data_IF_292001663043
#
_entry.id   IF_292001663043
#
_cell.length_a   1.000
_cell.length_b   1.000
_cell.length_c   1.000
_cell.angle_alpha   90.00
_cell.angle_beta   90.00
_cell.angle_gamma   90.00
#
_symmetry.space_group_name_H-M   'P 1'
#
loop_
_entity.id
_entity.type
_entity.pdbx_description
1 polymer ?
#
# COMPACT_ATOMS: atom_id res chain seq x y z
N UNK A 1 26.18 -19.78 20.66
CA UNK A 1 25.66 -20.86 20.43
C UNK A 1 25.81 -21.03 18.80
N UNK A 2 26.91 -21.80 18.33
CA UNK A 2 27.39 -22.49 17.25
C UNK A 2 26.76 -23.62 16.83
N UNK A 3 25.36 -23.39 15.64
CA UNK A 3 24.36 -24.47 15.42
C UNK A 3 25.49 -25.70 14.70
N UNK A 4 25.36 -26.70 15.09
CA UNK A 4 26.47 -27.69 13.81
C UNK A 4 25.89 -27.46 12.62
N UNK A 5 26.42 -27.82 11.76
CA UNK A 5 27.15 -28.13 9.94
C UNK A 5 25.42 -28.42 9.62
N UNK A 6 25.35 -29.36 10.18
CA UNK A 6 24.29 -30.19 9.88
C UNK A 6 22.51 -30.09 10.20
N UNK A 7 22.63 -29.87 11.49
CA UNK A 7 21.33 -28.82 11.91
C UNK A 7 21.14 -27.56 11.07
N UNK A 8 22.18 -26.81 10.80
CA UNK A 8 22.23 -25.53 10.05
C UNK A 8 21.20 -25.95 9.04
N UNK A 9 21.72 -26.81 7.89
CA UNK A 9 21.13 -27.16 6.49
C UNK A 9 19.74 -27.89 6.78
N UNK A 10 19.81 -28.88 7.86
CA UNK A 10 17.97 -28.77 7.79
C UNK A 10 17.14 -27.96 8.07
N UNK A 11 17.74 -26.84 9.07
CA UNK A 11 16.90 -25.71 8.81
C UNK A 11 16.54 -25.11 8.12
N UNK A 12 17.83 -25.24 7.13
CA UNK A 12 17.30 -24.16 5.95
C UNK A 12 16.38 -24.84 5.00
N UNK A 13 16.44 -26.08 4.81
CA UNK A 13 15.37 -26.91 3.66
C UNK A 13 14.20 -26.85 4.49
N UNK A 14 13.85 -26.80 6.03
CA UNK A 14 12.74 -27.33 6.02
C UNK A 14 11.98 -25.83 5.74
N UNK A 15 12.71 -24.96 6.61
CA UNK A 15 12.05 -23.52 5.70
C UNK A 15 11.72 -23.17 4.59
N UNK A 16 12.97 -23.29 3.56
CA UNK A 16 12.67 -23.60 2.13
C UNK A 16 11.46 -24.08 1.86
N UNK A 17 11.41 -25.39 2.28
CA UNK A 17 10.23 -26.39 1.75
C UNK A 17 8.96 -26.04 2.48
N UNK A 18 8.76 -25.41 3.76
CA UNK A 18 7.87 -24.35 4.01
C UNK A 18 7.02 -22.97 3.56
N UNK A 19 8.46 -22.54 3.39
CA UNK A 19 7.79 -21.07 2.38
C UNK A 19 7.93 -21.71 0.94
N UNK A 20 8.12 -22.68 0.30
CA UNK A 20 7.76 -22.92 -1.33
C UNK A 20 6.44 -23.71 -1.13
N UNK A 21 6.08 -24.39 -0.34
CA UNK A 21 4.78 -25.19 -0.30
C UNK A 21 3.38 -24.02 0.41
N UNK A 22 3.78 -23.18 1.08
CA UNK A 22 2.73 -22.01 1.45
C UNK A 22 3.08 -20.34 0.25
N UNK A 23 3.70 -20.00 -0.07
CA UNK A 23 3.60 -19.28 -1.20
C UNK A 23 3.15 -19.86 -2.65
N UNK A 24 4.43 -20.49 -3.08
CA UNK A 24 4.30 -20.81 -4.38
C UNK A 24 3.63 -22.06 -5.05
N UNK A 25 2.94 -22.88 -4.05
CA UNK A 25 1.82 -23.88 -4.64
C UNK A 25 0.46 -22.86 -4.93
N UNK A 26 -0.48 -22.46 -3.72
CA UNK A 26 -0.98 -21.53 -3.97
C UNK A 26 -1.00 -20.97 -5.42
N UNK A 27 -0.23 -19.79 -5.15
CA UNK A 27 0.54 -19.10 -7.03
C UNK A 27 0.48 -19.94 -7.84
N UNK A 28 1.17 -20.97 -7.88
CA UNK A 28 1.41 -21.92 -8.71
C UNK A 28 -0.08 -22.61 -9.61
N UNK A 29 -0.65 -22.53 -8.23
CA UNK A 29 -2.47 -23.14 -8.57
C UNK A 29 -3.04 -22.12 -9.05
N UNK A 30 -3.13 -20.91 -8.67
CA UNK A 30 -3.90 -20.45 -9.50
C UNK A 30 -3.57 -19.63 -11.12
N UNK A 31 -1.83 -20.08 -11.07
CA UNK A 31 -1.62 -19.66 -12.32
C UNK A 31 -1.90 -20.86 -13.59
N UNK A 32 -1.84 -21.63 -12.79
CA UNK A 32 -2.23 -23.36 -13.58
C UNK A 32 -4.08 -23.04 -14.23
N UNK A 33 -4.65 -23.08 -12.78
CA UNK A 33 -5.97 -22.80 -13.51
C UNK A 33 -6.59 -21.68 -14.19
N UNK A 34 -5.88 -20.79 -14.27
CA UNK A 34 -5.85 -19.64 -15.43
C UNK A 34 -5.64 -19.75 -16.78
N UNK A 35 -4.22 -20.38 -17.09
CA UNK A 35 -3.94 -20.72 -18.34
C UNK A 35 -4.41 -22.24 -18.76
N UNK A 36 -5.21 -22.95 -18.28
CA UNK A 36 -5.46 -24.53 -18.76
C UNK A 36 -6.42 -24.26 -19.71
N UNK A 37 -7.62 -23.29 -19.84
CA UNK A 37 -8.39 -23.30 -20.55
C UNK A 37 -7.88 -22.58 -22.15
N UNK A 38 -6.50 -22.20 -21.96
CA UNK A 38 -5.83 -21.48 -22.93
C UNK A 38 -5.63 -20.16 -22.36
N UNK A 39 -4.12 -19.54 -23.47
CA UNK A 39 -3.90 -18.12 -23.53
C UNK A 39 -5.13 -17.22 -23.76
N UNK A 40 -5.53 -17.39 -24.97
CA UNK A 40 -6.91 -16.78 -25.37
C UNK A 40 -8.19 -16.32 -24.59
N UNK A 41 -8.24 -17.56 -23.68
CA UNK A 41 -9.40 -17.49 -22.40
C UNK A 41 -9.02 -16.10 -21.83
N UNK A 42 -8.01 -15.96 -21.21
CA UNK A 42 -7.19 -15.51 -20.28
C UNK A 42 -7.34 -13.77 -20.72
N UNK A 43 -6.78 -13.86 -21.91
CA UNK A 43 -7.26 -12.12 -22.20
C UNK A 43 -8.15 -11.26 -22.31
N UNK A 44 -9.77 -13.07 -23.09
CA UNK A 44 -10.86 -12.31 -22.73
C UNK A 44 -11.44 -12.14 -21.98
N UNK A 45 -10.91 -12.55 -20.80
CA UNK A 45 -11.45 -12.77 -19.37
C UNK A 45 -10.79 -11.19 -18.74
N UNK A 46 -9.69 -10.97 -19.08
CA UNK A 46 -9.20 -9.54 -18.51
C UNK A 46 -9.66 -8.33 -19.26
N UNK A 47 -9.96 -8.34 -20.59
CA UNK A 47 -10.14 -7.77 -21.51
C UNK A 47 -12.04 -7.02 -21.38
N UNK A 48 -12.45 -8.18 -20.60
CA UNK A 48 -14.03 -7.62 -20.10
C UNK A 48 -13.79 -6.24 -19.67
N UNK A 49 -14.95 -5.40 -20.17
CA UNK A 49 -15.42 -4.15 -19.90
C UNK A 49 -15.17 -3.63 -18.04
N UNK A 50 -15.57 -4.45 -17.19
CA UNK A 50 -15.77 -4.54 -16.20
C UNK A 50 -14.45 -4.59 -15.33
N UNK A 51 -13.34 -5.86 -16.16
CA UNK A 51 -12.03 -5.95 -15.75
C UNK A 51 -11.06 -4.60 -16.21
N UNK A 52 -11.24 -4.15 -17.46
CA UNK A 52 -10.63 -3.15 -17.93
C UNK A 52 -10.96 -1.63 -17.20
N UNK A 53 -12.31 -1.43 -16.00
CA UNK A 53 -12.37 -0.29 -15.35
C UNK A 53 -11.95 -0.42 -14.18
N UNK A 54 -12.37 -1.97 -13.44
CA UNK A 54 -11.70 -2.28 -12.26
C UNK A 54 -10.15 -1.96 -12.26
N UNK A 55 -9.46 -2.13 -12.95
CA UNK A 55 -7.89 -2.04 -13.38
C UNK A 55 -7.82 -0.33 -13.24
N UNK A 56 -8.72 0.30 -14.48
CA UNK A 56 -8.48 1.58 -14.30
C UNK A 56 -9.05 2.15 -12.75
N UNK A 57 -9.75 1.56 -12.37
CA UNK A 57 -9.84 2.28 -10.59
C UNK A 57 -9.08 2.33 -9.82
N UNK A 58 -8.38 0.58 -9.88
CA UNK A 58 -7.62 0.39 -9.01
C UNK A 58 -6.06 1.18 -9.10
N UNK A 59 -5.78 1.34 -10.21
CA UNK A 59 -4.42 2.35 -10.82
C UNK A 59 -4.80 4.18 -10.44
N UNK A 60 -5.81 4.31 -10.70
CA UNK A 60 -6.27 6.01 -10.32
C UNK A 60 -6.48 5.75 -8.83
N UNK A 61 -6.85 4.72 -7.56
CA UNK A 61 -6.77 5.02 -6.33
C UNK A 61 -4.95 4.99 -5.95
N UNK A 62 -4.53 4.23 -6.65
CA UNK A 62 -3.22 4.29 -6.34
C UNK A 62 -2.60 5.83 -6.85
N UNK A 63 -2.63 6.19 -8.03
CA UNK A 63 -2.35 7.34 -8.34
C UNK A 63 -2.68 8.40 -7.42
N UNK A 64 -3.72 8.70 -6.78
CA UNK A 64 -3.89 9.76 -5.91
C UNK A 64 -3.44 9.08 -4.14
N UNK A 65 -3.71 7.83 -3.94
CA UNK A 65 -3.13 7.90 -2.58
C UNK A 65 -1.97 7.61 -2.57
N UNK A 66 -0.79 7.65 -3.25
CA UNK A 66 0.40 7.83 -2.81
C UNK A 66 1.26 9.06 -2.65
N UNK A 67 0.28 9.92 -3.75
CA UNK A 67 0.84 10.75 -3.51
C UNK A 67 0.84 12.05 -2.42
N UNK A 68 -1.11 11.49 -2.13
CA UNK A 68 -1.13 12.16 -0.64
C UNK A 68 -0.64 11.19 0.62
N UNK A 69 0.05 10.49 0.83
CA UNK A 69 0.61 9.57 1.96
C UNK A 69 1.68 10.14 2.08
N UNK A 70 2.55 10.31 0.71
CA UNK A 70 4.03 11.20 0.51
C UNK A 70 3.81 12.92 0.96
N UNK A 71 2.78 13.16 0.43
CA UNK A 71 2.99 14.17 0.76
C UNK A 71 2.37 15.09 2.54
N UNK A 72 1.34 13.80 3.36
CA UNK A 72 1.11 13.84 4.69
C UNK A 72 2.42 12.76 5.48
N UNK A 73 2.88 11.87 4.77
CA UNK A 73 4.07 11.20 5.57
C UNK A 73 5.04 11.80 5.78
N UNK A 74 5.49 12.20 4.74
CA UNK A 74 7.10 12.91 4.74
C UNK A 74 6.65 14.01 6.02
N UNK A 75 6.28 15.11 5.83
CA UNK A 75 6.42 15.72 7.08
C UNK A 75 5.96 15.86 8.37
N UNK A 76 4.99 14.24 8.44
CA UNK A 76 4.65 13.20 9.57
C UNK A 76 6.22 12.79 10.36
N UNK A 77 6.83 12.62 9.10
CA UNK A 77 8.09 11.62 9.67
C UNK A 77 9.30 12.82 10.07
N UNK A 78 9.25 13.79 9.47
CA UNK A 78 10.26 15.09 9.64
C UNK A 78 9.71 15.58 10.89
N UNK A 79 8.25 15.53 11.72
CA UNK A 79 8.17 16.27 12.97
C UNK A 79 8.35 15.18 13.93
N UNK A 80 8.00 13.93 13.68
CA UNK A 80 8.92 12.62 14.32
C UNK A 80 10.14 12.96 14.61
N UNK A 81 10.62 12.61 13.86
CA UNK A 81 12.11 12.43 13.26
C UNK A 81 13.22 13.49 14.76
N UNK A 82 12.62 15.34 14.12
CA UNK A 82 13.05 16.68 14.59
C UNK A 82 12.86 16.59 15.74
N UNK A 83 11.48 16.71 15.81
CA UNK A 83 10.97 17.28 17.72
C UNK A 83 10.59 16.17 18.40
N UNK A 84 10.95 16.82 19.89
CA UNK A 84 10.41 16.41 21.01
C UNK A 84 9.29 17.70 21.91
N UNK A 85 8.42 16.40 21.71
CA UNK A 85 6.97 17.14 22.40
C UNK A 85 6.61 16.32 23.28
N UNK A 86 5.12 16.87 24.01
CA UNK A 86 4.52 16.03 24.48
C UNK A 86 3.24 15.88 23.66
N UNK A 87 2.54 14.37 23.97
CA UNK A 87 2.06 13.37 22.44
C UNK A 87 2.51 12.77 21.87
N UNK A 88 3.81 12.73 21.42
CA UNK A 88 4.59 12.33 20.22
C UNK A 88 4.16 10.08 20.45
N UNK A 89 4.21 10.06 21.36
CA UNK A 89 4.30 8.67 21.57
C UNK A 89 2.22 8.25 21.34
N UNK A 90 1.73 9.01 21.42
CA UNK A 90 0.54 8.55 21.40
C UNK A 90 -0.08 9.27 19.64
N UNK A 91 0.73 10.13 19.22
CA UNK A 91 1.10 10.33 17.48
C UNK A 91 1.31 9.38 17.05
N UNK A 92 2.40 8.41 17.54
CA UNK A 92 2.79 7.19 16.94
C UNK A 92 2.13 6.44 17.36
N UNK A 93 1.51 6.27 18.40
CA UNK A 93 0.62 5.39 18.68
C UNK A 93 -1.04 5.12 17.30
N UNK A 94 -1.11 6.36 17.23
CA UNK A 94 -2.28 6.23 16.44
C UNK A 94 -1.85 5.87 14.72
N UNK A 95 -0.87 6.23 14.49
CA UNK A 95 0.04 6.23 12.92
C UNK A 95 0.07 4.59 12.82
N UNK A 96 0.07 3.87 14.29
CA UNK A 96 0.62 2.40 14.23
C UNK A 96 -1.09 1.45 14.23
N UNK A 97 -2.19 2.52 14.58
CA UNK A 97 -3.42 1.96 15.02
C UNK A 97 -3.65 1.09 13.26
N UNK A 98 -3.61 1.43 12.17
CA UNK A 98 -3.87 1.12 11.58
C UNK A 98 -3.64 -0.49 10.78
N UNK A 99 -2.54 -1.05 11.65
CA UNK A 99 -1.70 -1.97 11.81
C UNK A 99 -2.29 -3.00 12.44
N UNK A 100 -2.84 -2.32 14.01
CA UNK A 100 -3.26 -3.51 14.97
C UNK A 100 -5.08 -3.24 14.66
N UNK A 101 -5.85 -2.53 14.14
CA UNK A 101 -7.14 -2.72 13.78
C UNK A 101 -7.31 -3.40 12.09
N UNK A 102 -8.56 -4.53 12.67
CA UNK A 102 -9.18 -5.00 10.81
C UNK A 102 -9.21 -3.57 10.16
N UNK A 103 -9.05 -4.05 8.85
CA UNK A 103 -9.50 -3.31 8.04
C UNK A 103 -10.95 -3.01 7.64
N UNK A 104 -11.49 -4.14 7.72
CA UNK A 104 -13.02 -4.25 7.98
C UNK A 104 -13.93 -3.21 8.92
N UNK A 105 -13.30 -3.35 10.02
CA UNK A 105 -13.68 -2.41 11.46
C UNK A 105 -13.30 -0.89 11.08
N UNK A 106 -11.87 -0.51 10.07
CA UNK A 106 -11.44 0.91 9.40
C UNK A 106 -12.87 0.80 8.96
N UNK A 107 -13.53 0.26 7.77
CA UNK A 107 -14.41 0.90 6.78
C UNK A 107 -15.67 0.91 7.50
N UNK A 108 -16.06 0.26 8.68
CA UNK A 108 -17.46 0.54 9.55
C UNK A 108 -16.87 2.06 10.17
N UNK A 109 -16.05 2.05 10.96
CA UNK A 109 -15.46 3.27 11.00
C UNK A 109 -15.51 4.66 10.27
N UNK A 110 -15.05 4.10 8.99
CA UNK A 110 -15.63 5.46 8.07
C UNK A 110 -16.94 5.78 7.73
N UNK A 111 -17.79 4.85 7.57
CA UNK A 111 -19.51 4.95 7.37
C UNK A 111 -19.54 5.87 8.47
N UNK A 112 -19.32 5.36 9.93
CA UNK A 112 -19.98 6.01 10.64
C UNK A 112 -19.40 7.29 10.95
N UNK A 113 -18.14 7.90 10.42
CA UNK A 113 -17.77 9.44 10.02
C UNK A 113 -18.46 10.46 9.03
N UNK A 114 -18.70 9.45 8.15
CA UNK A 114 -18.54 10.26 6.70
C UNK A 114 -20.23 9.56 6.41
N UNK A 115 -20.87 8.58 6.82
CA UNK A 115 -22.09 8.24 6.30
C UNK A 115 -23.17 9.48 6.83
N UNK A 116 -24.69 9.76 6.31
CA UNK A 116 -25.38 10.20 6.30
C UNK A 116 -25.66 10.95 7.54
N UNK A 117 -25.93 9.18 8.64
CA UNK A 117 -25.95 10.22 10.23
C UNK A 117 -24.61 10.18 10.74
N UNK A 118 -23.50 10.52 9.89
CA UNK A 118 -22.24 10.27 10.53
C UNK A 118 -21.94 11.78 11.20
N UNK A 119 -20.56 11.97 11.73
CA UNK A 119 -19.84 13.18 12.76
C UNK A 119 -20.23 13.77 11.48
N UNK A 120 -19.41 13.97 10.20
CA UNK A 120 -19.38 14.29 8.93
C UNK A 120 -20.67 14.39 8.12
N UNK A 121 -21.91 13.81 8.95
CA UNK A 121 -22.89 13.87 7.89
C UNK A 121 -23.39 15.11 7.02
N UNK A 122 -23.02 15.76 7.32
CA UNK A 122 -23.23 17.37 6.35
C UNK A 122 -22.33 17.46 5.54
N UNK A 123 -21.51 16.65 5.33
CA UNK A 123 -20.57 16.59 4.04
C UNK A 123 -21.51 16.28 2.87
N UNK A 124 -22.46 15.21 3.21
CA UNK A 124 -23.34 14.26 1.92
C UNK A 124 -24.55 15.39 2.35
N UNK A 125 -25.23 15.98 3.49
CA UNK A 125 -26.51 16.37 3.53
C UNK A 125 -26.80 17.12 2.87
N UNK A 126 -25.58 18.48 3.04
CA UNK A 126 -25.94 19.77 2.90
C UNK A 126 -25.18 20.81 1.82
N UNK A 127 -24.03 19.84 1.35
CA UNK A 127 -23.01 20.18 0.60
C UNK A 127 -23.44 18.95 -0.59
N UNK A 128 -24.10 17.45 -0.56
CA UNK A 128 -24.23 17.06 -1.85
C UNK A 128 -23.06 15.83 -2.22
N UNK A 129 -21.97 16.35 -1.73
CA UNK A 129 -21.10 15.37 -1.82
C UNK A 129 -21.18 13.73 -1.17
N UNK A 130 -21.34 12.55 -1.99
CA UNK A 130 -21.59 11.22 -1.69
C UNK A 130 -20.49 10.85 -1.95
N UNK A 131 -19.61 10.92 -0.15
CA UNK A 131 -18.57 10.36 -0.04
C UNK A 131 -18.78 8.27 0.55
N UNK A 132 -19.64 8.28 1.11
CA UNK A 132 -19.43 6.54 1.27
C UNK A 132 -20.70 5.96 0.10
N UNK A 133 -20.04 4.72 -0.06
CA UNK A 133 -20.27 3.90 -1.65
C UNK A 133 -19.97 4.47 -2.72
N UNK A 134 -18.82 5.58 -2.90
CA UNK A 134 -17.98 6.16 -3.98
C UNK A 134 -16.83 6.06 -4.03
N UNK A 135 -16.32 6.47 -5.16
CA UNK A 135 -14.51 6.49 -5.33
C UNK A 135 -14.02 7.16 -4.26
N UNK A 136 -14.42 8.85 -3.73
CA UNK A 136 -13.60 9.42 -2.41
C UNK A 136 -13.58 8.17 -0.78
N UNK A 137 -14.89 7.03 -1.26
CA UNK A 137 -14.75 6.28 -0.10
C UNK A 137 -13.75 5.00 0.20
N UNK A 138 -12.83 5.02 -1.03
CA UNK A 138 -12.29 3.81 -1.65
C UNK A 138 -11.04 4.86 -1.21
N UNK A 139 -10.85 5.86 -1.43
CA UNK A 139 -9.42 6.59 -1.84
C UNK A 139 -9.08 6.81 0.16
N UNK A 140 -10.30 7.32 1.23
CA UNK A 140 -9.84 7.59 2.44
C UNK A 140 -9.69 6.19 3.01
N UNK A 141 -10.12 5.32 2.51
CA UNK A 141 -10.11 3.89 3.31
C UNK A 141 -8.36 3.28 2.69
N UNK A 142 -7.98 3.58 1.93
CA UNK A 142 -6.72 3.39 1.28
C UNK A 142 -6.05 3.90 2.25
N UNK A 143 -6.39 5.57 2.23
CA UNK A 143 -5.31 6.36 2.76
C UNK A 143 -4.96 5.70 4.06
N UNK A 144 -5.97 5.79 4.93
CA UNK A 144 -6.10 5.18 6.69
C UNK A 144 -4.64 4.28 6.64
N UNK A 145 -5.06 3.40 5.51
CA UNK A 145 -4.43 1.89 5.87
C UNK A 145 -3.03 1.62 5.38
N UNK A 146 -2.29 2.53 4.45
CA UNK A 146 -1.61 2.62 3.83
C UNK A 146 -0.70 3.97 4.37
N UNK A 147 -1.06 5.39 5.19
CA UNK A 147 -0.46 6.40 5.48
C UNK A 147 1.29 5.90 6.14
N UNK A 148 0.70 4.84 7.50
CA UNK A 148 1.89 4.50 7.83
C UNK A 148 3.16 4.35 7.32
N UNK A 149 3.15 3.39 6.34
CA UNK A 149 4.37 2.92 5.38
C UNK A 149 5.11 3.93 4.80
N UNK A 150 4.42 5.17 4.63
CA UNK A 150 5.47 6.00 4.40
C UNK A 150 6.59 6.83 5.11
N UNK A 151 5.46 7.03 6.71
CA UNK A 151 6.27 7.42 8.13
C UNK A 151 7.34 6.34 8.67
N UNK A 152 7.11 4.79 8.46
CA UNK A 152 7.89 4.30 8.97
C UNK A 152 8.86 3.59 8.37
N UNK A 153 9.10 4.30 6.69
CA UNK A 153 10.14 3.94 6.27
C UNK A 153 11.00 5.54 6.31
N UNK A 154 10.55 6.70 6.29
CA UNK A 154 11.14 7.60 6.37
C UNK A 154 11.60 8.07 7.66
N UNK A 155 10.83 8.00 8.90
CA UNK A 155 11.15 8.09 10.29
C UNK A 155 12.54 7.63 10.56
N UNK A 156 13.09 6.21 10.16
CA UNK A 156 13.95 5.73 10.74
C UNK A 156 15.26 6.26 10.33
N UNK A 157 15.03 6.66 8.57
CA UNK A 157 16.43 6.90 7.69
C UNK A 157 16.95 8.40 8.53
N UNK A 158 15.81 9.38 8.61
CA UNK A 158 15.97 10.87 9.51
C UNK A 158 16.46 10.61 10.90
N UNK A 159 16.51 9.87 11.46
CA UNK A 159 16.61 9.18 12.90
C UNK A 159 18.51 9.35 12.32
N UNK A 160 18.81 8.13 11.86
CA UNK A 160 20.28 7.64 11.16
C UNK A 160 20.62 8.99 10.76
N UNK A 161 20.60 9.97 10.14
CA UNK A 161 21.37 10.80 9.18
C UNK A 161 21.31 11.78 10.47
N UNK A 162 20.78 12.21 11.82
CA UNK A 162 20.79 12.87 12.53
C UNK A 162 20.79 14.60 12.41
N UNK A 163 21.16 15.78 12.38
CA UNK A 163 20.55 16.95 11.86
C UNK A 163 21.81 17.87 11.33
N UNK A 164 23.25 16.92 12.00
CA UNK A 164 24.75 17.80 11.54
C UNK A 164 24.80 18.57 10.10
N UNK A 165 24.28 18.04 8.82
CA UNK A 165 23.69 18.55 7.83
C UNK A 165 22.93 19.77 7.06
N UNK A 166 21.63 19.22 8.24
CA UNK A 166 20.97 20.76 8.29
C UNK A 166 21.35 21.74 9.00
N UNK A 167 21.92 21.60 9.81
CA UNK A 167 22.38 22.69 10.78
C UNK A 167 23.76 23.20 10.00
N UNK A 168 24.45 22.80 9.40
CA UNK A 168 25.45 23.36 8.68
C UNK A 168 25.16 24.25 7.56
N UNK A 169 24.00 23.53 6.76
CA UNK A 169 23.16 24.34 6.13
C UNK A 169 23.07 25.81 6.30
N UNK A 170 22.14 25.93 7.79
CA UNK A 170 21.29 26.56 8.69
C UNK A 170 22.53 28.20 8.65
N UNK A 171 23.77 27.74 9.38
CA UNK A 171 24.79 28.22 9.61
C UNK A 171 25.32 28.73 7.86
N UNK A 172 25.31 28.45 6.93
CA UNK A 172 25.59 29.21 5.63
C UNK A 172 24.39 29.93 4.83
N UNK A 173 23.53 29.81 5.96
CA UNK A 173 22.23 31.09 5.52
C UNK A 173 21.11 30.29 4.64
N UNK A 174 21.27 28.97 4.52
CA UNK A 174 20.27 28.34 3.68
C UNK A 174 18.18 28.81 4.49
N UNK A 175 17.81 28.46 3.73
CA UNK A 175 16.25 28.89 4.25
C UNK A 175 15.99 27.27 4.57
N UNK A 176 14.42 27.49 5.48
CA UNK A 176 14.16 25.92 5.69
C UNK A 176 13.72 25.57 4.51
N UNK A 177 13.13 25.67 3.66
CA UNK A 177 12.56 25.31 2.36
C UNK A 177 14.19 24.88 1.39
N UNK A 178 15.00 25.79 1.48
CA UNK A 178 16.67 25.30 0.69
C UNK A 178 16.87 23.88 1.12
N UNK A 179 17.43 23.68 2.64
CA UNK A 179 17.31 22.79 3.47
C UNK A 179 16.85 21.47 3.34
N UNK A 180 15.53 21.92 3.25
CA UNK A 180 14.43 20.33 2.66
C UNK A 180 14.81 19.86 1.30
N UNK A 181 14.98 20.82 0.59
CA UNK A 181 14.82 20.31 -1.57
C UNK A 181 16.35 19.71 -1.59
N UNK A 182 17.16 20.34 -1.00
CA UNK A 182 18.53 19.97 -1.41
C UNK A 182 19.45 19.02 -0.24
N UNK A 183 19.45 19.06 0.59
CA UNK A 183 19.53 18.41 1.79
C UNK A 183 18.74 16.99 2.19
N UNK A 184 17.38 17.48 2.52
CA UNK A 184 16.45 16.42 3.90
C UNK A 184 15.93 15.38 2.66
N UNK A 185 15.44 15.91 1.55
CA UNK A 185 14.48 14.96 0.68
C UNK A 185 15.52 14.35 -0.17
N UNK A 186 16.68 15.02 -0.63
CA UNK A 186 17.70 13.84 -1.57
C UNK A 186 18.25 12.50 -0.64
N UNK A 187 18.51 13.29 0.60
CA UNK A 187 19.17 12.34 1.84
C UNK A 187 17.67 11.10 1.99
N UNK A 188 16.74 11.09 2.34
CA UNK A 188 15.90 10.17 2.40
C UNK A 188 14.90 9.20 1.49
N UNK A 189 15.64 9.85 0.47
CA UNK A 189 15.23 9.20 -1.21
C UNK A 189 14.77 7.53 -0.98
N UNK A 190 15.69 7.07 -0.54
CA UNK A 190 15.76 5.63 -0.65
C UNK A 190 14.38 5.16 0.58
N UNK A 191 15.01 5.99 1.57
CA UNK A 191 13.47 5.54 2.68
C UNK A 191 12.01 5.58 1.73
N UNK A 192 12.19 6.72 1.09
CA UNK A 192 10.92 7.72 0.84
C UNK A 192 10.31 6.36 -0.11
N UNK A 193 11.50 6.21 -1.32
CA UNK A 193 11.16 5.22 -2.44
C UNK A 193 10.56 3.82 -1.74
N UNK A 194 10.86 3.27 -1.19
CA UNK A 194 10.22 2.28 -0.08
C UNK A 194 9.04 2.29 0.29
N UNK A 195 8.67 3.05 1.19
CA UNK A 195 7.43 4.15 1.54
C UNK A 195 6.37 4.06 0.33
N UNK A 196 6.46 4.60 -0.58
CA UNK A 196 5.72 4.20 -1.75
C UNK A 196 5.79 3.00 -2.16
N UNK A 197 6.59 2.31 -2.52
CA UNK A 197 6.70 0.68 -3.35
C UNK A 197 5.61 -0.12 -2.28
N UNK A 198 5.94 0.03 -1.30
CA UNK A 198 4.56 -0.76 -0.41
C UNK A 198 3.66 -0.26 -0.35
N UNK A 199 3.58 1.11 -0.08
CA UNK A 199 1.86 1.89 -0.33
C UNK A 199 1.60 1.41 -1.94
N UNK A 200 2.04 1.29 -3.00
CA UNK A 200 1.39 0.68 -4.15
C UNK A 200 0.72 -0.69 -3.82
N UNK A 201 1.89 -1.82 -3.35
CA UNK A 201 1.56 -2.99 -3.12
C UNK A 201 0.51 -2.89 -2.36
N UNK A 202 -0.08 -2.01 -1.38
CA UNK A 202 -0.46 -2.64 -0.45
C UNK A 202 -2.28 -2.22 -0.43
N UNK A 203 -1.96 -0.92 -1.43
CA UNK A 203 -3.55 -0.05 -2.17
C UNK A 203 -3.85 -0.91 -2.61
N UNK A 204 -2.84 -1.94 -3.74
CA UNK A 204 -3.61 -2.66 -5.04
C UNK A 204 -4.23 -3.76 -4.55
N UNK A 205 -3.72 -4.13 -3.61
CA UNK A 205 -4.06 -5.44 -2.81
C UNK A 205 -5.14 -4.78 -1.69
N UNK A 206 -5.60 -3.94 -1.03
CA UNK A 206 -6.41 -3.45 -0.73
C UNK A 206 -8.26 -4.23 -0.48
N UNK A 207 -8.67 -4.63 0.37
CA UNK A 207 -10.03 -5.16 0.48
C UNK A 207 -11.16 -5.42 1.29
N UNK A 208 -10.54 -5.51 2.37
CA UNK A 208 -10.59 -5.38 4.00
C UNK A 208 -11.97 -3.89 4.03
N UNK A 209 -11.24 -2.82 4.00
CA UNK A 209 -11.77 -1.95 4.33
C UNK A 209 -12.71 -1.16 2.97
N UNK A 210 -12.50 -1.79 1.61
CA UNK A 210 -12.82 -1.35 0.47
C UNK A 210 -14.04 -1.93 0.54
N UNK A 211 -14.34 -3.07 0.67
CA UNK A 211 -15.52 -3.89 0.76
C UNK A 211 -16.76 -3.74 1.23
N UNK A 212 -16.31 -2.43 2.62
CA UNK A 212 -17.31 -2.05 3.21
C UNK A 212 -17.78 -0.71 3.07
N UNK A 213 -17.10 -0.20 2.37
CA UNK A 213 -17.18 1.73 1.89
C UNK A 213 -17.62 1.64 0.51
N UNK A 214 -17.06 0.49 -0.08
CA UNK A 214 -17.60 0.67 -1.50
C UNK A 214 -18.94 -0.04 -2.35
N UNK A 215 -19.64 0.83 -3.26
CA UNK A 215 -20.97 0.18 -3.15
C UNK A 215 -20.59 -0.90 -4.24
N UNK A 216 -19.45 -1.59 -4.77
CA UNK A 216 -18.80 -2.49 -5.32
C UNK A 216 -20.17 -2.45 -6.83
N UNK A 217 -20.10 -1.49 -7.55
CA UNK A 217 -20.43 -1.40 -8.91
C UNK A 217 -19.41 -1.58 -10.05
N UNK A 218 -19.97 -2.24 -11.02
CA UNK A 218 -18.76 -2.46 -12.21
C UNK A 218 -18.70 -0.89 -12.87
N UNK A 219 -17.65 -0.40 -13.16
CA UNK A 219 -17.32 1.17 -13.90
C UNK A 219 -17.07 2.28 -12.95
N UNK A 220 -17.64 1.91 -11.61
CA UNK A 220 -18.00 3.28 -10.81
C UNK A 220 -16.82 2.99 -9.34
N UNK A 221 -17.13 1.53 -8.87
CA UNK A 221 -16.81 1.83 -7.08
C UNK A 221 -16.18 0.36 -7.30
N UNK A 222 -15.47 -0.40 -8.13
CA UNK A 222 -15.66 -2.01 -8.28
C UNK A 222 -14.14 -1.92 -8.65
N UNK A 223 -13.17 -2.50 -7.07
CA UNK A 223 -11.84 -2.47 -7.95
C UNK A 223 -11.30 -3.82 -8.31
N UNK A 224 -9.85 -3.89 -8.60
CA UNK A 224 -9.66 -5.50 -9.03
C UNK A 224 -9.68 -6.44 -7.85
N UNK A 225 -9.72 -6.03 -6.66
CA UNK A 225 -9.70 -6.78 -5.31
C UNK A 225 -11.42 -7.41 -5.20
N UNK A 226 -12.07 -6.74 -5.82
CA UNK A 226 -13.61 -6.96 -5.24
C UNK A 226 -14.04 -7.28 -6.32
N UNK A 227 -13.83 -7.34 -8.08
CA UNK A 227 -13.59 -8.06 -8.65
C UNK A 227 -13.46 -9.23 -8.85
N UNK A 228 -12.26 -9.89 -8.50
CA UNK A 228 -12.00 -11.11 -7.80
C UNK A 228 -12.65 -11.68 -7.31
N UNK A 229 -13.23 -11.24 -5.99
CA UNK A 229 -14.62 -11.74 -4.56
C UNK A 229 -15.74 -11.81 -5.67
N UNK A 230 -16.25 -10.79 -6.49
CA UNK A 230 -17.62 -10.87 -7.06
C UNK A 230 -17.98 -12.13 -8.33
N UNK A 231 -16.70 -12.47 -9.03
CA UNK A 231 -16.55 -13.60 -9.94
C UNK A 231 -16.22 -14.97 -9.36
N UNK A 232 -15.69 -14.72 -8.08
CA UNK A 232 -15.85 -15.62 -7.32
C UNK A 232 -16.84 -16.48 -6.84
N UNK A 233 -17.66 -15.42 -5.76
CA UNK A 233 -19.11 -15.49 -5.17
C UNK A 233 -20.24 -15.67 -6.46
N UNK A 234 -20.05 -15.27 -7.49
CA UNK A 234 -21.47 -15.65 -8.72
C UNK A 234 -21.06 -16.89 -9.69
N UNK A 235 -19.67 -17.84 -8.75
CA UNK A 235 -19.45 -18.92 -9.41
C UNK A 235 -18.71 -18.78 -10.64
N UNK A 236 -17.94 -17.73 -10.91
CA UNK A 236 -17.07 -17.35 -12.40
C UNK A 236 -16.00 -18.21 -12.00
N UNK A 237 -15.26 -18.93 -11.15
CA UNK A 237 -14.26 -19.65 -10.63
C UNK A 237 -12.76 -18.70 -11.50
N UNK A 238 -13.18 -19.64 -12.59
CA UNK A 238 -12.08 -18.56 -13.88
C UNK A 238 -11.87 -17.83 -14.21
N UNK A 239 -12.89 -17.23 -13.81
CA UNK A 239 -12.96 -15.69 -14.36
C UNK A 239 -12.01 -14.58 -12.91
N UNK A 240 -12.78 -15.38 -11.65
CA UNK A 240 -11.58 -14.74 -10.16
C UNK A 240 -10.25 -15.37 -10.53
N UNK A 241 -9.90 -16.11 -11.10
CA UNK A 241 -8.61 -17.06 -10.86
C UNK A 241 -7.69 -15.71 -12.26
N UNK A 242 -8.07 -15.55 -13.58
CA UNK A 242 -7.72 -14.56 -14.52
C UNK A 242 -7.22 -13.54 -13.80
N UNK A 243 -8.72 -12.96 -13.06
CA UNK A 243 -8.44 -11.47 -12.44
C UNK A 243 -7.11 -11.56 -11.50
N UNK A 244 -7.25 -12.67 -10.70
CA UNK A 244 -6.32 -13.33 -9.34
C UNK A 244 -4.50 -12.36 -10.24
N UNK A 245 -4.84 -13.82 -11.21
CA UNK A 245 -3.58 -13.33 -12.04
C UNK A 245 -2.69 -11.95 -12.60
N UNK A 246 -4.08 -11.13 -12.77
CA UNK A 246 -3.38 -9.62 -13.48
C UNK A 246 -3.20 -9.16 -12.14
N UNK A 247 -3.79 -8.81 -11.27
CA UNK A 247 -3.58 -8.49 -10.33
C UNK A 247 -2.00 -8.74 -9.44
N UNK A 248 -2.20 -10.33 -9.57
CA UNK A 248 -0.53 -10.79 -9.33
C UNK A 248 0.49 -10.23 -9.70
N UNK A 249 0.21 -10.27 -11.35
CA UNK A 249 1.39 -9.51 -12.56
C UNK A 249 1.54 -8.08 -11.24
N UNK A 250 0.60 -7.29 -11.76
CA UNK A 250 1.03 -6.04 -11.24
C UNK A 250 1.66 -5.64 -10.12
N UNK A 251 1.24 -6.32 -9.00
CA UNK A 251 1.99 -6.64 -7.90
C UNK A 251 3.40 -7.30 -8.00
N UNK A 252 3.60 -8.17 -8.71
CA UNK A 252 4.92 -8.86 -9.12
C UNK A 252 5.58 -7.52 -9.69
N UNK A 253 5.08 -6.90 -10.72
CA UNK A 253 6.04 -5.83 -11.21
C UNK A 253 6.52 -4.34 -10.46
N UNK A 254 5.65 -4.15 -9.09
CA UNK A 254 6.00 -3.39 -8.31
C UNK A 254 6.95 -4.15 -7.30
N UNK A 255 7.23 -5.77 -7.36
CA UNK A 255 7.79 -6.26 -6.27
C UNK A 255 9.49 -5.77 -7.03
N UNK A 256 9.45 -5.90 -8.76
CA UNK A 256 10.44 -6.33 -9.31
C UNK A 256 11.29 -4.76 -9.44
N UNK A 257 10.10 -3.82 -9.20
CA UNK A 257 10.47 -2.34 -9.58
C UNK A 257 12.04 -2.04 -7.93
N UNK A 258 11.01 -2.80 -6.80
CA UNK A 258 11.34 -2.50 -5.29
C UNK A 258 12.95 -2.98 -5.66
N UNK A 259 12.93 -4.29 -6.17
CA UNK A 259 14.41 -5.01 -6.19
C UNK A 259 15.34 -4.51 -6.71
N UNK A 260 15.18 -3.91 -8.14
CA UNK A 260 16.03 -2.85 -8.85
C UNK A 260 16.25 -1.93 -7.79
N UNK A 261 15.43 -1.21 -7.44
CA UNK A 261 15.75 0.29 -6.54
C UNK A 261 17.01 -0.12 -5.38
N UNK A 262 16.63 -1.52 -4.88
CA UNK A 262 17.78 -1.78 -3.69
C UNK A 262 19.01 -1.98 -4.19
N UNK A 263 19.43 -2.79 -5.61
CA UNK A 263 20.13 -3.28 -6.00
C UNK A 263 21.01 -1.66 -6.49
N UNK A 264 19.88 -0.62 -6.91
CA UNK A 264 21.07 0.47 -7.14
C UNK A 264 21.84 0.90 -5.69
N UNK A 265 20.77 1.00 -4.86
CA UNK A 265 20.99 1.77 -3.51
C UNK A 265 22.10 1.05 -2.61
N UNK A 266 22.72 -0.39 -2.82
CA UNK A 266 24.03 -1.32 -2.75
C UNK A 266 25.19 -0.19 -3.66
N UNK A 267 25.13 -0.24 -4.67
CA UNK A 267 25.55 0.47 -5.81
C UNK A 267 26.23 1.91 -5.30
N UNK A 268 25.40 2.63 -4.94
CA UNK A 268 25.36 4.00 -4.81
C UNK A 268 25.79 4.06 -3.33
N UNK A 269 25.85 2.95 -2.35
CA UNK A 269 26.50 3.54 -0.80
C UNK A 269 27.98 2.86 -0.66
N UNK A 270 28.70 2.22 -1.77
CA UNK A 270 29.66 2.36 -1.62
C UNK A 270 30.67 3.43 -2.83
#
# INVERSE_FOLDING_TARGET
MTVSTPVRHLLRYVALGYLLLLLIVPVGLILWRTFTPGFGAFIESVTTPAAISALQLSLLVVAIVVPLNVLFGVPTALVLARNKFRGKSLLQAAIDLPFAVSPVVVGVALILLWGTNGVFGFVQNDLGFNIIFSFPAIVLASIFVTVPFVIREVEPVLHELGTDQEEAAATLGSSWWQTFWRITLPSIRWGLMYGIVLTIARTLGEFGAVTIVAANLPGSSQTLTLLVADRYNRGSEYGAYAISTLLMTVAVLVLVVQVILDARRAKTGN
#
